data_IF_234581067207
#
_entry.id   IF_234581067207
#
_cell.length_a   1.000
_cell.length_b   1.000
_cell.length_c   1.000
_cell.angle_alpha   90.00
_cell.angle_beta   90.00
_cell.angle_gamma   90.00
#
_symmetry.space_group_name_H-M   'P 1'
#
loop_
_entity.id
_entity.type
_entity.pdbx_description
1 polymer ?
#
# COMPACT_ATOMS: atom_id res chain seq x y z
N UNK A 1 -1.92 0.38 -20.73
CA UNK A 1 -2.54 -1.01 -20.21
C UNK A 1 -3.86 -1.15 -19.53
N UNK A 2 -4.96 -0.21 -20.07
CA UNK A 2 -6.39 -0.79 -19.82
C UNK A 2 -7.31 -0.18 -20.79
N UNK A 3 -7.02 -0.42 -22.36
CA UNK A 3 -8.05 -0.09 -23.47
C UNK A 3 -8.84 0.75 -23.14
N UNK A 4 -8.83 1.95 -22.74
CA UNK A 4 -10.13 2.89 -21.82
C UNK A 4 -10.79 2.61 -20.72
N UNK A 5 -10.44 1.50 -20.90
CA UNK A 5 -11.15 1.18 -18.76
C UNK A 5 -9.95 1.29 -17.99
N UNK A 6 -10.60 1.18 -16.53
CA UNK A 6 -10.48 1.22 -15.15
C UNK A 6 -9.66 0.09 -14.56
N UNK A 7 -8.87 0.05 -14.00
CA UNK A 7 -7.97 -0.76 -13.59
C UNK A 7 -7.71 -0.86 -11.46
N UNK A 8 -9.14 -1.15 -10.84
CA UNK A 8 -9.37 -0.92 -9.48
C UNK A 8 -8.10 -1.67 -8.87
N UNK A 9 -7.85 -1.06 -7.45
CA UNK A 9 -7.47 -1.90 -6.85
C UNK A 9 -8.08 -3.62 -5.90
N UNK A 10 -7.86 -4.27 -5.96
CA UNK A 10 -8.49 -5.42 -4.77
C UNK A 10 -9.14 -4.59 -3.83
N UNK A 11 -10.42 -5.19 -3.57
CA UNK A 11 -10.80 -4.72 -2.17
C UNK A 11 -10.74 -4.91 -1.39
N UNK A 12 -10.09 -6.16 -0.86
CA UNK A 12 -9.04 -6.34 0.32
C UNK A 12 -7.93 -6.74 -0.14
N UNK A 13 -6.84 -5.79 -0.20
CA UNK A 13 -5.38 -5.99 -0.04
C UNK A 13 -4.51 -7.03 0.33
N UNK A 14 -4.92 -6.76 1.95
CA UNK A 14 -4.47 -7.82 3.18
C UNK A 14 -5.04 -9.04 3.08
N UNK A 15 -6.45 -9.34 2.19
CA UNK A 15 -7.05 -10.76 2.27
C UNK A 15 -6.44 -11.41 0.98
N UNK A 16 -6.37 -10.67 -0.25
CA UNK A 16 -5.57 -10.99 -1.11
C UNK A 16 -4.09 -11.79 -1.24
N UNK A 17 -3.47 -10.90 -0.47
CA UNK A 17 -2.11 -11.11 0.28
C UNK A 17 -2.04 -12.32 1.06
N UNK A 18 -2.76 -12.67 1.99
CA UNK A 18 -2.93 -13.91 2.85
C UNK A 18 -3.45 -14.75 2.08
N UNK A 19 -4.53 -14.86 0.81
CA UNK A 19 -4.84 -16.21 0.23
C UNK A 19 -3.54 -16.80 -1.00
N UNK A 20 -3.14 -15.43 -1.18
CA UNK A 20 -1.46 -16.12 -2.30
C UNK A 20 -0.78 -16.46 -1.23
N UNK A 21 0.03 -16.11 -0.14
CA UNK A 21 0.74 -16.51 0.47
C UNK A 21 0.51 -17.93 1.11
N UNK A 22 -0.75 -18.38 1.48
CA UNK A 22 -1.36 -19.60 1.55
C UNK A 22 -1.37 -20.74 0.45
N UNK A 23 -1.45 -19.68 -0.56
CA UNK A 23 -1.66 -20.85 -1.96
C UNK A 23 0.08 -21.27 -2.54
N UNK A 24 0.87 -20.29 -2.07
CA UNK A 24 2.31 -20.22 -2.51
C UNK A 24 3.12 -21.46 -1.27
N UNK A 25 2.64 -21.32 -0.33
CA UNK A 25 3.27 -21.96 1.02
C UNK A 25 2.81 -23.66 0.78
N UNK A 26 1.76 -23.71 0.29
CA UNK A 26 1.53 -25.09 -0.18
C UNK A 26 1.50 -25.46 -1.19
N UNK A 27 1.45 -24.80 -2.58
CA UNK A 27 2.17 -25.10 -3.61
C UNK A 27 3.90 -25.62 -3.71
N UNK A 28 4.56 -24.77 -2.92
CA UNK A 28 6.09 -24.84 -3.34
C UNK A 28 6.47 -25.17 -1.74
N UNK A 29 6.31 -25.66 -0.80
CA UNK A 29 6.43 -26.05 0.74
C UNK A 29 7.39 -25.33 1.23
N UNK A 30 6.62 -23.84 1.55
CA UNK A 30 7.57 -22.81 2.25
C UNK A 30 7.46 -22.81 3.61
N UNK A 31 8.08 -22.58 4.66
CA UNK A 31 7.88 -22.67 5.40
C UNK A 31 7.60 -20.62 6.00
N UNK A 32 8.47 -19.89 5.58
CA UNK A 32 8.85 -18.83 5.72
C UNK A 32 8.70 -17.73 3.94
N UNK A 33 7.41 -17.10 3.73
CA UNK A 33 6.65 -16.50 3.03
C UNK A 33 6.27 -15.33 3.30
N UNK A 34 7.07 -14.02 2.86
CA UNK A 34 5.94 -12.94 2.90
C UNK A 34 5.24 -12.57 1.59
N UNK A 35 4.55 -11.61 1.63
CA UNK A 35 3.98 -11.20 -0.08
C UNK A 35 2.79 -9.84 0.69
N UNK A 36 3.61 -9.12 -0.22
CA UNK A 36 3.47 -7.84 -0.32
C UNK A 36 2.74 -7.51 -1.72
N UNK A 37 1.84 -6.75 -1.69
CA UNK A 37 1.05 -5.91 -2.58
C UNK A 37 1.03 -4.48 -2.58
N UNK A 38 1.72 -4.12 -3.77
CA UNK A 38 2.32 -2.29 -3.76
C UNK A 38 1.41 -1.99 -4.79
N UNK A 39 1.43 -0.47 -4.80
CA UNK A 39 1.10 0.38 -5.94
C UNK A 39 1.83 1.56 -6.03
N UNK A 40 1.77 2.39 -6.67
CA UNK A 40 2.97 3.81 -7.18
C UNK A 40 2.48 4.87 -6.04
N UNK A 41 2.88 6.03 -6.00
CA UNK A 41 2.05 7.11 -5.20
C UNK A 41 3.25 8.32 -5.47
N UNK A 42 2.44 9.31 -5.34
CA UNK A 42 3.36 10.54 -5.27
C UNK A 42 3.35 10.98 -3.97
N UNK A 43 4.94 11.97 -3.75
CA UNK A 43 5.09 12.18 -2.19
C UNK A 43 5.20 13.87 -2.09
N UNK A 44 4.12 14.50 -1.58
CA UNK A 44 4.21 15.86 -1.68
C UNK A 44 5.70 16.42 -1.50
N UNK A 45 5.96 18.00 -2.55
CA UNK A 45 7.24 18.49 -2.65
C UNK A 45 8.25 17.46 -3.35
N UNK A 46 7.79 16.15 -3.56
CA UNK A 46 8.90 15.28 -4.41
C UNK A 46 8.41 15.13 -5.84
N UNK A 47 9.73 14.90 -6.89
CA UNK A 47 9.42 14.68 -7.90
C UNK A 47 9.24 13.05 -8.07
N UNK A 48 8.57 12.55 -8.88
CA UNK A 48 8.40 11.13 -9.13
C UNK A 48 7.61 10.60 -8.21
N UNK A 49 7.20 9.31 -8.52
CA UNK A 49 6.57 8.30 -7.88
C UNK A 49 7.08 7.38 -6.98
N UNK A 50 6.54 6.53 -6.03
CA UNK A 50 7.62 5.69 -4.94
C UNK A 50 6.52 4.58 -4.93
N UNK A 51 6.96 3.61 -4.69
CA UNK A 51 5.67 2.58 -4.42
C UNK A 51 5.19 2.91 -3.04
N UNK A 52 4.53 2.74 -2.30
CA UNK A 52 3.67 2.05 -1.05
C UNK A 52 3.18 0.54 -1.29
N UNK A 53 2.69 -0.26 0.30
CA UNK A 53 2.51 -1.27 0.36
C UNK A 53 0.95 -1.30 0.49
N UNK A 54 -0.05 -1.53 -0.34
CA UNK A 54 -1.43 -1.46 -0.59
C UNK A 54 -2.26 -2.46 0.71
N UNK A 55 -1.08 -3.85 0.77
CA UNK A 55 -1.64 -4.91 1.95
C UNK A 55 -0.17 -5.80 1.79
N UNK A 56 -0.16 -6.91 2.90
CA UNK A 56 0.76 -7.73 3.15
C UNK A 56 0.10 -8.96 4.14
N UNK A 57 0.84 -10.09 3.97
CA UNK A 57 1.28 -11.28 4.91
C UNK A 57 2.43 -11.87 5.47
N UNK A 58 2.50 -12.19 6.35
CA UNK A 58 3.63 -13.09 6.64
C UNK A 58 4.98 -12.43 7.46
N UNK A 59 4.67 -11.31 7.52
CA UNK A 59 5.59 -10.68 8.07
C UNK A 59 4.88 -8.64 8.75
N UNK A 60 5.54 -8.47 9.79
CA UNK A 60 5.39 -6.93 10.34
C UNK A 60 6.06 -5.95 9.04
N UNK A 61 5.02 -5.22 9.22
CA UNK A 61 5.05 -3.91 8.44
C UNK A 61 5.68 -2.68 9.04
N UNK A 62 5.82 -2.90 10.68
CA UNK A 62 6.30 -1.96 11.38
C UNK A 62 7.42 -2.82 11.92
N UNK A 63 8.58 -2.09 12.04
CA UNK A 63 9.99 -2.16 12.99
C UNK A 63 9.51 -1.39 14.33
N UNK A 64 9.24 -1.73 15.54
CA UNK A 64 9.66 -1.07 16.76
C UNK A 64 11.19 -0.49 17.52
N UNK A 65 11.41 -0.04 17.34
CA UNK A 65 12.78 0.54 18.28
C UNK A 65 11.80 0.88 19.60
N UNK A 66 10.96 1.49 20.20
CA UNK A 66 11.23 2.00 21.21
C UNK A 66 11.26 1.04 22.03
N UNK A 67 11.92 1.57 23.20
CA UNK A 67 12.47 0.84 24.64
C UNK A 67 13.53 0.24 24.14
N UNK A 68 14.19 0.34 23.07
CA UNK A 68 15.57 -0.51 22.84
C UNK A 68 16.40 0.34 23.17
N UNK A 69 17.90 0.08 23.32
CA UNK A 69 18.89 0.79 23.44
C UNK A 69 19.02 1.17 22.05
N UNK A 70 19.81 2.56 22.02
CA UNK A 70 20.72 2.68 20.94
C UNK A 70 22.56 2.38 21.39
N UNK A 71 23.42 3.10 20.43
CA UNK A 71 24.81 2.59 20.35
C UNK A 71 25.26 3.11 21.39
N UNK A 72 24.51 4.22 21.90
CA UNK A 72 25.22 4.70 23.16
C UNK A 72 24.36 4.73 24.64
N UNK A 73 24.26 3.07 24.66
CA UNK A 73 23.04 2.94 25.64
C UNK A 73 21.86 3.67 26.42
N UNK A 74 21.24 4.60 25.24
CA UNK A 74 20.06 5.43 25.55
C UNK A 74 19.04 4.74 25.34
N UNK A 75 17.97 4.70 25.91
CA UNK A 75 16.55 4.01 25.46
C UNK A 75 15.66 4.81 23.70
N UNK A 76 15.78 4.28 23.24
CA UNK A 76 15.02 4.87 22.04
C UNK A 76 13.45 5.08 22.14
N UNK A 77 12.89 6.22 22.25
CA UNK A 77 11.32 6.93 22.64
C UNK A 77 10.57 6.28 21.76
N UNK A 78 10.63 7.05 20.34
CA UNK A 78 9.99 7.57 19.04
C UNK A 78 10.46 6.10 18.20
N UNK A 79 11.17 6.14 17.84
CA UNK A 79 11.52 5.31 16.30
C UNK A 79 10.81 4.30 16.21
N UNK A 80 10.25 4.15 14.67
CA UNK A 80 9.55 3.21 14.43
C UNK A 80 10.05 3.20 12.71
N UNK A 81 10.28 1.95 12.00
CA UNK A 81 10.73 1.87 10.15
C UNK A 81 9.43 1.01 10.02
N UNK A 82 8.66 1.78 8.57
CA UNK A 82 7.74 1.40 8.06
C UNK A 82 8.68 0.34 7.10
N UNK A 83 8.86 -0.85 7.58
CA UNK A 83 9.41 -1.78 6.67
C UNK A 83 8.35 -2.38 5.39
N UNK A 84 7.27 -2.46 5.63
CA UNK A 84 6.51 -2.74 4.44
C UNK A 84 6.66 -1.79 3.22
N UNK A 85 6.51 -0.33 3.76
CA UNK A 85 6.98 0.78 2.37
C UNK A 85 8.15 0.58 2.11
N UNK A 86 9.07 0.66 2.67
CA UNK A 86 10.52 0.12 2.58
C UNK A 86 10.95 -1.06 1.37
N UNK A 87 10.37 -2.15 1.77
CA UNK A 87 10.28 -3.26 0.25
C UNK A 87 9.56 -2.40 -0.64
N UNK A 88 8.29 -2.04 -0.66
CA UNK A 88 7.44 -2.08 -1.74
C UNK A 88 8.11 -0.79 -2.16
N UNK A 89 9.06 -0.17 -1.82
CA UNK A 89 9.86 1.28 -2.58
C UNK A 89 10.57 0.58 -3.53
N UNK A 90 11.44 -0.32 -2.89
CA UNK A 90 12.72 -1.36 -3.57
C UNK A 90 12.21 -2.19 -4.69
N UNK A 91 10.44 -2.78 -4.33
CA UNK A 91 10.43 -3.68 -5.19
C UNK A 91 10.04 -3.04 -6.57
N UNK A 92 9.04 -1.66 -6.32
CA UNK A 92 8.46 -0.83 -7.41
C UNK A 92 9.76 -0.51 -8.44
N UNK A 93 10.62 -0.05 -7.80
CA UNK A 93 11.91 0.44 -8.93
C UNK A 93 12.54 -0.58 -9.36
N UNK A 94 12.68 -1.88 -8.88
CA UNK A 94 12.96 -3.06 -10.13
C UNK A 94 11.74 -3.41 -11.05
N UNK A 95 10.67 -3.10 -10.52
CA UNK A 95 9.57 -3.65 -11.52
C UNK A 95 9.43 -2.55 -12.80
N UNK A 96 9.79 -1.16 -12.37
CA UNK A 96 9.67 -0.28 -13.57
C UNK A 96 7.93 0.30 -13.10
N UNK A 97 7.99 1.43 -13.58
CA UNK A 97 6.56 1.76 -14.48
C UNK A 97 5.83 2.07 -15.13
N UNK A 98 7.17 1.69 -16.35
CA UNK A 98 6.35 1.79 -17.94
C UNK A 98 6.27 0.57 -18.30
N UNK A 99 6.71 0.34 -19.96
CA UNK A 99 6.67 -1.15 -20.26
C UNK A 99 7.54 -2.16 -20.15
N UNK A 100 8.01 -2.42 -19.29
CA UNK A 100 9.41 -3.27 -18.41
C UNK A 100 8.74 -4.80 -18.53
N UNK A 101 7.02 -4.60 -18.06
CA UNK A 101 6.22 -5.56 -17.90
C UNK A 101 6.79 -6.98 -16.79
N UNK A 102 7.28 -6.13 -15.54
CA UNK A 102 7.83 -7.28 -14.82
C UNK A 102 6.64 -6.92 -13.47
N UNK A 103 5.85 -7.08 -13.32
CA UNK A 103 4.76 -6.80 -12.21
C UNK A 103 5.12 -8.11 -10.99
N UNK A 104 6.48 -8.55 -11.11
CA UNK A 104 6.91 -9.20 -9.92
C UNK A 104 8.36 -8.87 -9.71
N UNK A 105 8.36 -9.05 -8.76
CA UNK A 105 10.02 -8.68 -7.09
C UNK A 105 9.77 -9.91 -6.38
N UNK A 106 11.60 -10.38 -6.11
CA UNK A 106 11.61 -11.25 -5.28
C UNK A 106 12.99 -10.58 -4.30
N UNK A 107 12.12 -10.50 -3.25
CA UNK A 107 13.05 -9.53 -1.93
C UNK A 107 13.84 -10.65 -1.17
N UNK A 108 14.75 -11.13 -1.88
CA UNK A 108 15.80 -12.08 -0.55
C UNK A 108 16.74 -11.74 0.71
N UNK A 109 16.58 -12.35 1.96
CA UNK A 109 17.16 -12.07 2.92
C UNK A 109 17.07 -10.85 3.62
N UNK A 110 15.63 -10.13 3.31
CA UNK A 110 14.98 -9.05 3.60
C UNK A 110 15.01 -9.13 5.50
N UNK A 111 15.45 -7.96 6.19
CA UNK A 111 15.40 -7.79 7.53
C UNK A 111 14.08 -7.67 8.28
N UNK A 112 13.20 -9.01 7.75
CA UNK A 112 11.68 -8.60 8.20
C UNK A 112 11.85 -10.06 9.42
N UNK A 113 10.63 -9.49 10.56
CA UNK A 113 10.19 -10.23 11.04
C UNK A 113 8.96 -10.95 11.13
N UNK A 114 8.74 -12.50 10.79
CA UNK A 114 7.93 -12.96 10.24
C UNK A 114 6.65 -13.02 11.02
N UNK A 115 5.69 -12.86 11.01
CA UNK A 115 4.56 -13.20 11.60
C UNK A 115 3.25 -13.89 10.61
N UNK A 116 2.49 -14.82 11.62
CA UNK A 116 0.98 -15.32 10.69
C UNK A 116 0.20 -14.25 10.57
N UNK A 117 -0.18 -13.76 11.56
CA UNK A 117 -1.16 -12.44 11.44
C UNK A 117 -0.75 -11.04 11.31
N UNK A 118 -0.70 -10.50 10.33
CA UNK A 118 -0.79 -9.28 10.22
C UNK A 118 -1.77 -7.86 11.08
N UNK A 119 -1.64 -7.08 11.71
CA UNK A 119 -2.59 -5.66 12.15
C UNK A 119 -2.71 -5.02 10.80
N UNK A 120 -3.67 -5.15 10.34
CA UNK A 120 -3.86 -3.88 9.29
C UNK A 120 -3.88 -2.53 9.85
N UNK A 121 -4.13 -2.10 10.82
CA UNK A 121 -3.91 -1.03 11.04
C UNK A 121 -2.51 0.00 11.39
N UNK A 122 -1.39 -1.05 11.42
CA UNK A 122 -0.28 -1.08 11.99
C UNK A 122 0.47 0.31 11.32
N UNK A 123 0.49 0.16 10.07
CA UNK A 123 1.06 1.52 9.13
C UNK A 123 -0.15 2.87 9.42
N UNK A 124 -1.49 2.56 9.94
CA UNK A 124 -2.15 4.18 9.85
C UNK A 124 -2.07 4.68 10.96
N UNK A 125 -1.70 6.00 10.75
CA UNK A 125 -1.50 6.51 11.84
C UNK A 125 -2.98 7.59 12.30
N UNK A 126 -3.18 7.68 13.03
CA UNK A 126 -4.93 8.84 13.62
C UNK A 126 -4.25 10.16 12.98
N UNK A 127 -5.32 10.28 12.56
CA UNK A 127 -4.95 12.33 11.83
C UNK A 127 -4.93 13.05 12.81
N UNK A 128 -5.07 12.90 14.28
CA UNK A 128 -4.65 13.63 15.44
C UNK A 128 -3.39 13.61 15.67
N UNK A 129 -2.86 12.55 15.66
CA UNK A 129 -1.34 12.28 16.05
C UNK A 129 -0.57 11.95 15.08
N UNK A 130 -1.16 12.67 13.44
CA UNK A 130 -0.08 12.75 12.14
C UNK A 130 0.23 14.22 12.38
N UNK A 131 1.89 14.48 11.70
CA UNK A 131 2.81 15.49 11.67
C UNK A 131 1.41 16.90 10.54
N UNK A 132 1.11 15.86 9.62
CA UNK A 132 0.28 16.94 8.48
C UNK A 132 -0.73 17.19 9.12
N UNK A 133 -1.24 17.01 10.41
CA UNK A 133 -2.92 17.38 10.30
C UNK A 133 -2.99 18.74 10.47
N UNK A 134 -1.95 19.88 10.79
CA UNK A 134 -2.48 21.04 10.64
C UNK A 134 -2.77 21.60 9.85
N UNK A 135 -2.02 21.03 8.69
CA UNK A 135 -2.03 21.03 7.01
C UNK A 135 -3.41 20.90 6.39
N UNK A 136 -4.26 19.70 6.94
CA UNK A 136 -5.50 19.37 6.53
C UNK A 136 -6.39 19.79 7.34
N UNK A 137 -6.26 20.48 8.50
CA UNK A 137 -7.38 21.59 9.15
C UNK A 137 -7.60 22.45 8.17
N UNK A 138 -6.62 23.24 8.01
CA UNK A 138 -7.03 24.59 6.75
C UNK A 138 -7.21 24.55 5.99
N UNK A 139 -7.39 23.50 4.95
CA UNK A 139 -8.05 23.07 3.99
C UNK A 139 -9.61 22.59 4.27
N UNK A 140 -9.88 22.15 5.08
CA UNK A 140 -10.93 22.04 5.57
C UNK A 140 -12.11 23.15 5.87
N UNK A 141 -11.30 23.84 6.76
CA UNK A 141 -11.99 25.46 6.70
C UNK A 141 -12.24 26.55 5.76
N UNK A 142 -11.30 25.97 4.12
CA UNK A 142 -11.78 27.16 3.38
C UNK A 142 -12.86 26.38 2.29
N UNK A 143 -13.50 25.17 2.43
CA UNK A 143 -14.40 24.40 1.86
C UNK A 143 -16.04 25.37 1.91
N UNK A 144 -16.20 25.85 2.98
CA UNK A 144 -17.32 26.61 3.73
C UNK A 144 -17.78 27.99 3.07
N UNK A 145 -16.01 28.37 2.24
CA UNK A 145 -16.55 29.93 1.82
C UNK A 145 -16.98 29.99 0.50
N UNK A 146 -16.80 29.17 -0.38
CA UNK A 146 -16.52 28.80 -1.85
C UNK A 146 -18.12 28.28 -2.20
N UNK A 147 -18.80 27.29 -1.31
CA UNK A 147 -20.01 27.03 -1.39
C UNK A 147 -21.27 27.81 -2.41
N UNK A 148 -20.69 29.36 -1.66
CA UNK A 148 -22.04 30.50 -1.90
C UNK A 148 -22.19 30.60 -3.45
N UNK A 149 -20.95 30.42 -4.72
CA UNK A 149 -21.33 31.00 -5.62
C UNK A 149 -21.57 29.84 -6.88
N UNK A 150 -22.08 29.00 -6.96
CA UNK A 150 -21.76 27.84 -7.51
C UNK A 150 -23.48 27.25 -7.46
N UNK A 151 -24.55 27.65 -7.03
CA UNK A 151 -26.01 27.49 -7.30
C UNK A 151 -26.85 28.06 -7.65
N UNK A 152 -26.75 27.99 -9.41
CA UNK A 152 -28.08 27.77 -9.68
C UNK A 152 -27.30 27.94 -11.26
N UNK A 153 -28.19 26.71 -12.28
CA UNK A 153 -28.00 26.32 -13.80
C UNK A 153 -26.82 26.06 -14.67
N UNK A 154 -26.58 24.67 -14.43
CA UNK A 154 -25.21 23.75 -15.09
C UNK A 154 -25.62 22.13 -14.77
N UNK A 155 -26.86 22.17 -14.37
CA UNK A 155 -27.25 20.63 -14.16
C UNK A 155 -28.41 20.31 -14.91
N UNK A 156 -28.39 20.10 -16.34
CA UNK A 156 -29.76 19.44 -16.71
C UNK A 156 -29.28 18.82 -18.08
N UNK A 157 -29.46 17.74 -17.79
CA UNK A 157 -29.20 16.64 -19.39
C UNK A 157 -27.76 16.26 -19.37
N UNK A 158 -27.21 14.90 -18.99
CA UNK A 158 -26.54 13.86 -19.88
C UNK A 158 -27.09 12.39 -19.03
N UNK A 159 -28.17 11.93 -19.70
CA UNK A 159 -28.38 10.42 -19.01
C UNK A 159 -28.76 9.90 -20.33
N UNK A 160 -27.05 8.98 -20.09
CA UNK A 160 -26.73 8.20 -20.94
C UNK A 160 -27.57 6.48 -20.50
N UNK A 161 -27.62 5.67 -21.42
CA UNK A 161 -28.64 4.23 -21.09
C UNK A 161 -27.21 3.70 -20.60
N UNK A 162 -27.04 2.52 -19.64
CA UNK A 162 -26.31 1.65 -19.31
C UNK A 162 -26.59 0.36 -18.79
N UNK A 163 -27.14 -0.13 -19.72
CA UNK A 163 -27.12 -1.87 -19.95
C UNK A 163 -25.83 -2.54 -19.00
N UNK A 164 -25.93 -3.01 -18.20
CA UNK A 164 -24.57 -3.75 -17.71
C UNK A 164 -25.04 -4.89 -17.11
N UNK A 165 -24.65 -6.06 -17.94
CA UNK A 165 -24.02 -7.73 -17.52
C UNK A 165 -23.21 -7.49 -17.00
N UNK A 166 -23.33 -8.23 -16.01
CA UNK A 166 -22.20 -8.55 -14.67
C UNK A 166 -21.69 -9.06 -15.46
N UNK A 167 -19.96 -9.28 -15.65
CA UNK A 167 -18.91 -9.64 -15.94
C UNK A 167 -17.47 -9.69 -15.03
N UNK A 168 -17.59 -10.77 -14.15
CA UNK A 168 -16.34 -10.67 -13.23
C UNK A 168 -15.22 -10.89 -14.37
N UNK A 169 -14.19 -10.12 -13.97
CA UNK A 169 -12.68 -9.74 -14.49
C UNK A 169 -11.99 -9.67 -13.73
N UNK A 170 -11.13 -10.85 -13.58
CA UNK A 170 -10.14 -11.14 -12.69
C UNK A 170 -8.64 -10.24 -13.06
N UNK A 171 -8.91 -8.84 -12.26
CA UNK A 171 -7.23 -8.26 -12.09
C UNK A 171 -5.96 -9.45 -11.51
N UNK A 172 -4.85 -8.63 -12.20
CA UNK A 172 -3.95 -9.48 -12.02
C UNK A 172 -3.19 -8.81 -10.37
N UNK A 173 -2.57 -10.17 -9.67
CA UNK A 173 -2.32 -9.76 -8.22
C UNK A 173 -0.94 -10.05 -8.21
N UNK A 174 -0.54 -8.82 -8.08
CA UNK A 174 1.50 -8.97 -7.66
C UNK A 174 2.21 -9.23 -6.11
N UNK A 175 2.36 -10.12 -6.62
CA UNK A 175 3.54 -10.19 -5.20
C UNK A 175 3.76 -11.92 -4.89
N UNK A 176 5.26 -12.30 -4.87
CA UNK A 176 5.53 -13.01 -3.79
C UNK A 176 7.05 -12.30 -3.21
N UNK A 177 7.89 -12.48 -1.93
CA UNK A 177 8.63 -12.00 -1.54
C UNK A 177 9.13 -14.01 -0.53
N UNK A 178 10.11 -14.17 -1.58
CA UNK A 178 10.84 -16.04 -0.95
C UNK A 178 11.89 -14.99 -0.25
N UNK A 179 11.89 -15.19 1.38
CA UNK A 179 12.98 -15.44 2.31
C UNK A 179 13.26 -16.90 2.85
N UNK A 180 14.39 -17.38 2.13
CA UNK A 180 14.96 -18.67 3.36
C UNK A 180 15.96 -17.94 4.27
N UNK A 181 15.93 -19.01 5.33
CA UNK A 181 17.71 -19.17 5.80
C UNK A 181 17.09 -20.88 6.04
N UNK A 182 18.73 -21.06 6.59
CA UNK A 182 18.57 -22.69 6.30
C UNK A 182 17.91 -23.22 7.15
#
# INVERSE_FOLDING_TARGET
NANGKLILLPKDSFKTARELRGKLKYKYNVKHLGVLITDSRTIPLRAGVTGVALGYAGFRGIRDYRGTVDIFGRKMKISRTDVADSLATAAVLVMGEGNEQQPLAIIEKAPIEFCDTVRRNELHIAIQDDMYQPLFSQLQKKQHHTRKLLTKNAWRRFTMPTNKKKQNVSGRIDAILYGIPR
#
